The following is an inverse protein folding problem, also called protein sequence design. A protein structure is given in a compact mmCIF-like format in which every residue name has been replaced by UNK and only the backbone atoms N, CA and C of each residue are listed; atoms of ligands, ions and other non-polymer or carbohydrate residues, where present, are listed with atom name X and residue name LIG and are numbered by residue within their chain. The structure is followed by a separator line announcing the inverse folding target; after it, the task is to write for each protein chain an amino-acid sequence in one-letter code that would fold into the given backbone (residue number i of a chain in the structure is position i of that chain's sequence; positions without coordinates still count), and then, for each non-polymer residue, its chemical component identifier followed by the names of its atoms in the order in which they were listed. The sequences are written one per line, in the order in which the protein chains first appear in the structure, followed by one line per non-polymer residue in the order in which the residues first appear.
data_IF_520132799776
#
_entry.id   IF_520132799776
#
_cell.length_a   1.000
_cell.length_b   1.000
_cell.length_c   1.000
_cell.angle_alpha   90.00
_cell.angle_beta   90.00
_cell.angle_gamma   90.00
#
_symmetry.space_group_name_H-M   'P 1'
#
loop_
_entity.id
_entity.type
_entity.pdbx_description
1 polymer ?
#
# COMPACT_ATOMS: atom_id res chain seq x y z
N UNK A 1 -36.95 -45.22 -63.28
CA UNK A 1 -36.42 -44.18 -63.49
C UNK A 1 -35.75 -43.49 -62.13
N UNK A 2 -34.85 -43.21 -62.38
CA UNK A 2 -34.44 -41.83 -61.35
C UNK A 2 -34.83 -41.93 -59.99
N UNK A 3 -34.20 -41.12 -58.93
CA UNK A 3 -32.54 -40.61 -58.29
C UNK A 3 -32.18 -40.58 -57.35
N UNK A 4 -30.77 -40.74 -56.77
CA UNK A 4 -30.15 -39.50 -55.90
C UNK A 4 -31.07 -39.52 -54.71
N UNK A 5 -30.22 -39.63 -53.29
CA UNK A 5 -29.46 -38.21 -52.66
C UNK A 5 -28.47 -39.28 -51.24
N UNK A 6 -27.05 -38.38 -51.59
CA UNK A 6 -26.19 -39.01 -50.84
C UNK A 6 -26.42 -37.89 -49.25
N UNK A 7 -26.30 -37.96 -48.18
CA UNK A 7 -26.35 -37.01 -47.39
C UNK A 7 -25.51 -37.86 -46.48
N UNK A 8 -24.32 -37.46 -46.15
CA UNK A 8 -23.07 -37.66 -45.06
C UNK A 8 -23.20 -37.03 -43.93
N UNK A 9 -22.98 -38.13 -42.98
CA UNK A 9 -22.98 -37.60 -41.66
C UNK A 9 -21.71 -36.69 -41.43
N UNK A 10 -21.75 -35.95 -41.31
CA UNK A 10 -20.53 -34.82 -40.50
C UNK A 10 -20.53 -34.97 -39.64
N UNK A 11 -19.38 -35.67 -38.66
CA UNK A 11 -19.04 -35.96 -37.31
C UNK A 11 -18.56 -34.96 -36.79
N UNK A 12 -19.27 -33.89 -36.10
CA UNK A 12 -19.25 -32.64 -35.62
C UNK A 12 -17.90 -33.26 -34.13
N UNK A 13 -16.66 -32.84 -34.48
CA UNK A 13 -15.70 -32.57 -33.82
C UNK A 13 -16.03 -31.72 -32.52
N UNK A 14 -16.50 -32.14 -31.19
CA UNK A 14 -16.82 -31.14 -30.58
C UNK A 14 -15.29 -30.95 -29.63
N UNK A 15 -14.21 -30.14 -29.81
CA UNK A 15 -13.21 -29.64 -29.34
C UNK A 15 -13.70 -28.86 -27.96
N UNK A 16 -13.62 -29.37 -26.96
CA UNK A 16 -14.00 -28.86 -25.52
C UNK A 16 -12.81 -28.24 -24.87
N UNK A 17 -12.63 -27.03 -25.70
CA UNK A 17 -11.58 -26.56 -24.81
C UNK A 17 -11.58 -26.20 -23.30
N UNK A 18 -10.98 -27.33 -22.68
CA UNK A 18 -11.07 -27.29 -21.34
C UNK A 18 -10.07 -25.88 -21.36
N UNK A 19 -10.59 -24.48 -20.68
CA UNK A 19 -10.18 -23.76 -19.81
C UNK A 19 -9.27 -24.32 -18.94
N UNK A 20 -8.34 -24.39 -18.53
CA UNK A 20 -7.81 -24.83 -16.53
C UNK A 20 -7.93 -23.28 -16.24
N UNK A 21 -8.77 -22.55 -15.88
CA UNK A 21 -8.93 -21.52 -15.11
C UNK A 21 -8.63 -22.22 -14.14
N UNK A 22 -6.82 -21.70 -13.40
CA UNK A 22 -6.49 -22.42 -12.34
C UNK A 22 -7.31 -20.85 -11.39
N UNK A 23 -8.34 -22.16 -10.38
CA UNK A 23 -8.85 -21.13 -9.81
C UNK A 23 -8.33 -21.19 -8.43
N UNK A 24 -8.30 -19.10 -8.21
CA UNK A 24 -7.24 -18.95 -7.25
C UNK A 24 -7.40 -19.36 -6.01
N UNK A 25 -6.23 -20.37 -5.22
CA UNK A 25 -6.16 -20.54 -4.23
C UNK A 25 -6.40 -19.92 -2.86
N UNK A 26 -7.78 -19.58 -2.24
CA UNK A 26 -8.13 -18.72 -1.25
C UNK A 26 -7.27 -19.30 0.09
N UNK A 27 -5.93 -18.33 0.23
CA UNK A 27 -5.46 -19.03 1.66
C UNK A 27 -6.74 -19.00 3.09
N UNK A 28 -6.43 -20.04 3.81
CA UNK A 28 -7.37 -20.86 4.62
C UNK A 28 -6.58 -19.74 5.77
N UNK A 29 -7.57 -19.03 7.01
CA UNK A 29 -7.10 -18.56 8.35
C UNK A 29 -6.02 -19.28 8.89
N UNK A 30 -6.06 -20.44 8.73
CA UNK A 30 -4.66 -21.36 9.33
C UNK A 30 -3.52 -21.00 8.53
N UNK A 31 -3.57 -20.55 7.30
CA UNK A 31 -2.47 -20.34 6.57
C UNK A 31 -2.03 -18.79 6.12
N UNK A 32 -2.61 -17.95 7.21
CA UNK A 32 -2.31 -16.64 7.32
C UNK A 32 -1.68 -16.88 9.21
N UNK A 33 -1.60 -18.16 9.60
CA UNK A 33 -1.61 -18.17 11.38
C UNK A 33 -2.30 -17.32 12.19
N UNK A 34 -3.38 -17.11 11.53
CA UNK A 34 -4.46 -16.17 12.26
C UNK A 34 -5.20 -16.21 13.83
N UNK A 35 -4.86 -16.32 14.65
CA UNK A 35 -4.93 -16.12 16.18
C UNK A 35 -6.00 -15.69 16.91
N UNK A 36 -6.40 -14.61 16.43
CA UNK A 36 -7.97 -13.38 16.76
C UNK A 36 -7.73 -12.66 16.18
N UNK A 37 -9.60 -12.48 15.10
CA UNK A 37 -9.91 -11.71 14.67
C UNK A 37 -10.95 -11.06 15.18
N UNK A 38 -11.58 -9.81 15.27
CA UNK A 38 -12.46 -9.28 15.70
C UNK A 38 -13.00 -7.94 15.42
N UNK A 39 -13.64 -7.31 15.99
CA UNK A 39 -13.54 -5.85 15.79
C UNK A 39 -12.62 -4.79 16.26
N UNK A 40 -12.23 -5.47 17.44
CA UNK A 40 -11.36 -4.86 18.41
C UNK A 40 -9.72 -5.51 17.84
N UNK A 41 -9.71 -6.56 17.35
CA UNK A 41 -7.75 -6.86 17.28
C UNK A 41 -7.99 -7.50 15.64
N UNK A 42 -7.07 -7.97 15.45
CA UNK A 42 -6.14 -8.69 13.99
C UNK A 42 -5.13 -9.16 14.46
N UNK A 43 -4.92 -10.69 15.27
CA UNK A 43 -3.69 -11.05 15.53
C UNK A 43 -3.02 -12.30 15.06
N UNK A 44 -1.89 -12.50 14.50
CA UNK A 44 -1.75 -13.90 13.95
C UNK A 44 0.06 -13.55 13.99
N UNK A 45 0.35 -15.24 13.88
CA UNK A 45 2.00 -15.32 13.45
C UNK A 45 2.45 -16.59 12.47
N UNK A 46 3.17 -16.19 11.18
CA UNK A 46 3.07 -16.70 10.00
C UNK A 46 4.75 -17.02 9.81
N UNK A 47 5.26 -18.31 8.95
CA UNK A 47 6.25 -17.94 8.87
C UNK A 47 5.98 -17.74 7.49
N UNK A 48 6.65 -16.71 6.83
CA UNK A 48 6.62 -16.65 4.69
C UNK A 48 8.27 -16.47 4.63
N UNK A 49 8.31 -17.63 4.03
CA UNK A 49 9.80 -17.64 3.34
C UNK A 49 10.54 -18.26 4.45
N UNK A 50 11.94 -17.12 4.82
CA UNK A 50 12.83 -17.45 6.25
C UNK A 50 12.66 -16.11 6.77
N UNK A 51 11.60 -15.65 7.08
CA UNK A 51 11.01 -14.62 7.83
C UNK A 51 9.71 -15.08 8.77
N UNK A 52 10.43 -15.15 10.26
CA UNK A 52 9.18 -15.21 11.10
C UNK A 52 8.23 -13.85 11.15
N UNK A 53 7.02 -13.81 11.39
CA UNK A 53 6.44 -12.33 11.25
C UNK A 53 5.57 -12.94 12.33
N UNK A 54 5.07 -11.71 13.25
CA UNK A 54 3.80 -11.73 14.00
C UNK A 54 3.37 -10.42 13.95
N UNK A 55 2.09 -10.60 13.71
CA UNK A 55 1.27 -9.08 13.50
C UNK A 55 0.06 -8.95 14.80
N UNK A 56 0.38 -8.00 15.01
CA UNK A 56 -1.33 -7.35 15.89
C UNK A 56 -1.84 -6.12 16.02
N UNK A 57 -2.48 -5.81 15.65
CA UNK A 57 -3.59 -4.69 15.92
C UNK A 57 -4.89 -4.67 17.04
N UNK A 58 -4.70 -3.90 17.56
CA UNK A 58 -5.75 -4.01 18.61
C UNK A 58 -6.11 -2.23 18.25
N UNK A 59 -7.69 -2.31 19.07
CA UNK A 59 -8.34 -1.47 19.05
C UNK A 59 -8.55 -0.47 21.09
N UNK A 60 -7.82 0.17 21.44
CA UNK A 60 -7.92 1.69 22.40
C UNK A 60 -9.44 1.67 22.42
N UNK A 61 -10.00 2.18 21.73
CA UNK A 61 -11.37 2.85 21.25
C UNK A 61 -11.71 2.59 19.64
N UNK A 62 -12.98 2.79 19.36
CA UNK A 62 -13.30 2.85 18.11
C UNK A 62 -12.24 2.98 17.02
N UNK A 63 -11.60 4.61 17.03
CA UNK A 63 -10.84 5.08 16.03
C UNK A 63 -9.50 5.20 16.87
N UNK A 64 -8.93 4.69 17.86
CA UNK A 64 -7.72 4.50 17.90
C UNK A 64 -7.12 3.10 18.35
N UNK A 65 -5.75 2.74 17.80
CA UNK A 65 -5.58 1.70 17.38
C UNK A 65 -3.98 1.32 17.67
N UNK A 66 -3.37 0.08 18.33
CA UNK A 66 -2.14 -0.43 18.16
C UNK A 66 -1.84 -0.84 17.46
N UNK A 67 -0.84 -0.89 16.44
CA UNK A 67 -0.12 -1.92 15.60
C UNK A 67 1.37 -2.19 16.68
N UNK A 68 1.68 -3.82 16.10
CA UNK A 68 2.90 -4.29 16.35
C UNK A 68 3.06 -5.09 14.79
N UNK A 69 4.19 -4.79 14.63
CA UNK A 69 4.75 -6.00 13.72
C UNK A 69 6.14 -6.52 14.00
N UNK A 70 6.16 -7.53 14.34
CA UNK A 70 7.81 -8.07 15.29
C UNK A 70 8.67 -9.11 13.41
N UNK A 71 9.24 -8.96 13.04
CA UNK A 71 10.07 -9.62 11.79
C UNK A 71 11.56 -10.08 12.13
N UNK A 72 11.40 -11.22 12.35
CA UNK A 72 13.01 -12.05 12.90
C UNK A 72 13.56 -11.25 14.16
N UNK A 73 12.65 -11.10 15.24
CA UNK A 73 13.06 -10.54 16.31
C UNK A 73 13.11 -8.80 16.11
N UNK A 74 12.85 -8.46 15.03
CA UNK A 74 12.81 -6.87 15.00
C UNK A 74 11.21 -6.13 15.08
N UNK A 75 11.27 -5.33 15.99
CA UNK A 75 9.72 -4.91 16.36
C UNK A 75 9.56 -3.17 16.06
N UNK A 76 8.55 -3.11 14.81
CA UNK A 76 8.22 -1.58 14.93
C UNK A 76 6.55 -1.70 15.51
N UNK A 77 6.60 -0.79 16.68
CA UNK A 77 5.21 -0.33 16.68
C UNK A 77 4.32 1.01 16.50
N UNK A 78 3.03 0.96 16.22
CA UNK A 78 2.18 2.51 16.08
C UNK A 78 1.02 2.47 17.06
N UNK A 79 1.18 3.66 16.96
CA UNK A 79 0.04 4.38 17.98
C UNK A 79 -0.76 5.31 17.05
N UNK A 80 -2.23 4.87 16.45
CA UNK A 80 -3.20 5.48 15.78
C UNK A 80 -4.06 6.45 16.08
N UNK A 81 -4.33 7.40 16.01
CA UNK A 81 -5.53 8.02 15.79
C UNK A 81 -6.27 8.80 14.95
N UNK A 82 -7.45 7.62 14.51
CA UNK A 82 -7.91 8.32 13.26
C UNK A 82 -8.98 9.82 13.96
N UNK A 83 -9.30 10.03 14.78
CA UNK A 83 -10.00 11.15 15.09
C UNK A 83 -9.37 12.78 15.29
N UNK A 84 -7.94 12.05 15.47
CA UNK A 84 -7.07 13.29 15.10
C UNK A 84 -5.95 13.58 14.12
N UNK A 85 -6.17 12.62 13.50
CA UNK A 85 -4.96 12.17 12.35
C UNK A 85 -3.42 11.95 12.78
N UNK A 86 -3.50 11.49 13.68
CA UNK A 86 -1.99 11.44 14.65
C UNK A 86 -1.45 9.74 14.48
N UNK A 87 -0.28 9.63 13.82
CA UNK A 87 0.66 8.67 14.06
C UNK A 87 1.58 8.46 14.72
N UNK A 88 1.86 7.70 16.21
CA UNK A 88 2.96 7.72 16.63
C UNK A 88 4.08 6.24 15.99
N UNK A 89 5.25 6.33 15.27
CA UNK A 89 5.91 5.00 15.44
C UNK A 89 6.85 5.15 16.17
N UNK A 90 7.42 3.85 16.83
CA UNK A 90 8.46 3.08 17.63
C UNK A 90 9.06 2.20 16.72
N UNK A 91 10.24 2.28 16.04
CA UNK A 91 11.02 0.84 15.58
C UNK A 91 12.32 0.95 15.93
N UNK A 92 12.14 1.43 17.29
CA UNK A 92 13.23 1.24 18.11
C UNK A 92 15.01 1.25 17.51
N UNK A 93 14.57 2.10 16.29
CA UNK A 93 15.92 2.61 15.10
C UNK A 93 16.35 1.31 14.80
N UNK A 94 15.68 0.14 14.28
CA UNK A 94 15.92 -0.94 13.47
C UNK A 94 16.08 -0.53 11.89
N UNK A 95 16.51 -1.41 11.10
CA UNK A 95 16.70 -1.26 10.24
C UNK A 95 15.91 -2.76 9.26
N UNK A 96 15.35 -2.78 8.30
CA UNK A 96 14.60 -3.75 7.69
C UNK A 96 15.15 -4.14 6.31
N UNK A 97 15.86 -4.98 6.53
CA UNK A 97 16.55 -5.72 4.92
C UNK A 97 15.15 -5.85 3.81
N UNK A 98 15.62 -5.64 2.75
CA UNK A 98 14.73 -6.08 1.49
C UNK A 98 14.21 -7.39 1.57
N UNK A 99 14.49 -8.58 1.67
CA UNK A 99 13.54 -9.48 2.04
C UNK A 99 13.22 -9.59 2.96
N UNK A 100 13.10 -8.89 4.53
CA UNK A 100 11.82 -8.45 5.50
C UNK A 100 10.86 -7.84 4.87
N UNK A 101 11.22 -6.63 4.10
CA UNK A 101 10.47 -5.75 3.58
C UNK A 101 9.20 -6.88 2.47
N UNK A 102 10.22 -7.53 2.06
CA UNK A 102 8.78 -8.08 0.86
C UNK A 102 8.06 -9.23 1.24
N UNK A 103 8.83 -9.51 2.37
CA UNK A 103 7.93 -10.97 3.30
C UNK A 103 6.85 -10.02 4.09
N UNK A 104 6.66 -9.15 4.36
CA UNK A 104 5.70 -7.97 5.01
C UNK A 104 4.38 -7.96 3.30
N UNK A 105 5.28 -7.31 2.62
CA UNK A 105 4.49 -7.03 1.18
C UNK A 105 3.78 -8.81 1.19
N UNK A 106 4.88 -9.44 0.81
CA UNK A 106 3.71 -10.51 0.89
C UNK A 106 2.73 -11.19 1.91
N UNK A 107 3.06 -11.28 2.82
CA UNK A 107 1.99 -11.18 4.17
C UNK A 107 0.42 -9.98 3.59
N UNK A 108 0.97 -9.18 3.37
CA UNK A 108 -0.02 -8.14 3.23
C UNK A 108 -1.10 -8.59 2.33
N UNK A 109 -0.76 -9.01 1.19
CA UNK A 109 -1.14 -9.96 0.03
C UNK A 109 -1.90 -10.43 0.44
N UNK A 110 -1.60 -11.61 1.27
CA UNK A 110 -2.17 -12.70 1.42
C UNK A 110 -3.47 -12.31 2.42
N UNK A 111 -2.78 -11.67 3.21
CA UNK A 111 -4.10 -11.10 4.06
C UNK A 111 -5.80 -10.61 3.22
N UNK A 112 -4.92 -9.57 2.38
CA UNK A 112 -6.12 -8.92 1.86
C UNK A 112 -6.67 -9.57 1.08
N UNK A 113 -5.97 -10.50 0.05
CA UNK A 113 -6.94 -11.97 -0.68
C UNK A 113 -7.87 -12.68 0.22
N UNK A 114 -7.32 -12.60 1.73
CA UNK A 114 -8.10 -13.43 2.46
C UNK A 114 -9.51 -12.74 2.77
N UNK A 115 -9.08 -11.84 2.83
CA UNK A 115 -10.65 -10.53 3.44
C UNK A 115 -11.17 -10.29 2.18
N UNK A 116 -10.64 -9.99 1.26
CA UNK A 116 -11.73 -10.21 -0.21
C UNK A 116 -12.72 -10.63 -0.64
N UNK A 117 -11.67 -12.23 -0.47
CA UNK A 117 -12.65 -13.32 -0.68
C UNK A 117 -14.15 -13.87 0.42
N UNK A 118 -13.49 -13.71 1.72
CA UNK A 118 -14.30 -14.38 3.08
C UNK A 118 -15.01 -13.10 3.30
N UNK A 119 -14.99 -11.86 3.34
CA UNK A 119 -16.08 -10.83 3.73
C UNK A 119 -16.72 -10.11 2.43
N UNK A 120 -16.41 -10.47 1.20
CA UNK A 120 -16.91 -9.59 -0.04
C UNK A 120 -15.99 -8.41 0.28
N UNK A 121 -15.26 -7.96 0.75
CA UNK A 121 -14.54 -6.52 0.50
C UNK A 121 -15.41 -5.76 1.91
N UNK A 122 -16.02 -6.49 3.31
CA UNK A 122 -15.87 -5.49 4.54
C UNK A 122 -14.86 -5.35 5.28
N UNK A 123 -14.05 -5.08 4.65
CA UNK A 123 -12.87 -4.50 5.70
C UNK A 123 -13.22 -3.56 7.07
N UNK A 124 -12.96 -4.29 8.36
CA UNK A 124 -12.73 -3.64 9.51
C UNK A 124 -11.65 -2.90 9.73
N UNK A 125 -12.36 -2.11 10.72
CA UNK A 125 -10.47 -0.83 10.85
C UNK A 125 -9.61 -1.68 11.42
N UNK A 126 -9.48 -3.00 11.98
CA UNK A 126 -8.46 -3.89 12.34
C UNK A 126 -7.48 -3.61 11.80
N UNK A 127 -8.13 -4.17 10.39
CA UNK A 127 -7.83 -4.64 9.24
C UNK A 127 -7.19 -4.12 8.33
N UNK A 128 -7.77 -2.74 7.91
CA UNK A 128 -7.26 -1.87 7.28
C UNK A 128 -6.45 -1.12 7.76
N UNK A 129 -6.27 -0.56 9.11
CA UNK A 129 -5.15 -0.38 9.56
C UNK A 129 -3.56 -0.86 9.72
N UNK A 130 -3.80 -2.34 9.59
CA UNK A 130 -2.49 -3.69 9.62
C UNK A 130 -1.89 -3.14 8.09
N UNK A 131 -2.83 -3.40 7.37
CA UNK A 131 -2.71 -3.46 5.97
C UNK A 131 -2.03 -2.54 5.34
N UNK A 132 -2.30 -0.91 5.99
CA UNK A 132 -2.14 0.16 5.55
C UNK A 132 -0.45 0.42 5.74
N UNK A 133 -0.38 0.49 6.87
CA UNK A 133 0.91 0.46 8.25
C UNK A 133 2.03 -0.93 7.99
N UNK A 134 1.79 -2.09 7.35
CA UNK A 134 2.26 -2.87 6.30
C UNK A 134 2.95 -2.79 5.28
N UNK A 135 2.28 -1.86 4.34
CA UNK A 135 2.93 -1.57 3.40
C UNK A 135 2.99 -0.18 3.45
N UNK A 136 3.18 1.03 4.22
CA UNK A 136 3.96 2.03 4.58
C UNK A 136 5.39 1.27 4.61
N UNK A 137 5.46 0.91 5.95
CA UNK A 137 6.92 0.17 6.36
C UNK A 137 7.64 -0.36 5.46
N UNK A 138 7.02 -1.36 4.69
CA UNK A 138 7.60 -1.88 3.55
C UNK A 138 7.95 -2.02 2.57
N UNK A 139 7.27 -0.64 2.00
CA UNK A 139 7.76 0.22 0.77
C UNK A 139 8.87 1.66 1.53
N UNK A 140 9.19 1.18 2.74
CA UNK A 140 9.70 2.63 3.21
C UNK A 140 11.47 1.77 2.49
N UNK A 141 12.55 3.00 2.18
CA UNK A 141 13.53 2.74 1.29
C UNK A 141 14.74 1.56 2.03
N UNK A 142 15.92 1.37 0.97
CA UNK A 142 16.61 1.05 1.59
C UNK A 142 17.84 1.96 2.68
N UNK A 143 17.91 0.92 3.66
CA UNK A 143 18.76 1.06 5.04
C UNK A 143 17.97 2.28 5.96
N UNK A 144 16.52 2.69 5.31
CA UNK A 144 15.48 3.25 6.46
C UNK A 144 15.52 2.85 7.62
N UNK A 145 15.88 3.69 8.76
CA UNK A 145 16.16 3.79 10.15
C UNK A 145 14.42 3.63 10.81
N UNK A 146 13.91 3.11 11.35
CA UNK A 146 13.10 3.10 12.07
C UNK A 146 12.88 4.18 13.64
N UNK A 147 12.84 5.16 13.28
CA UNK A 147 12.95 5.73 14.87
C UNK A 147 12.08 6.08 15.41
N UNK A 148 12.03 6.55 16.35
CA UNK A 148 10.47 7.44 17.00
C UNK A 148 10.66 8.56 16.24
N UNK A 149 8.95 8.55 15.95
CA UNK A 149 8.51 9.87 14.60
C UNK A 149 7.09 9.81 15.28
N UNK A 150 6.58 11.23 14.99
CA UNK A 150 5.20 11.46 15.43
C UNK A 150 5.30 12.33 14.01
N UNK A 151 3.79 11.33 13.52
CA UNK A 151 3.27 12.10 12.45
C UNK A 151 1.60 12.75 13.01
N UNK A 152 1.53 14.37 12.40
CA UNK A 152 -0.01 14.66 12.86
C UNK A 152 -0.39 15.22 11.91
N UNK A 153 -1.20 14.86 10.45
CA UNK A 153 -1.76 15.28 9.53
C UNK A 153 -2.28 17.25 9.31
N UNK A 154 -0.93 17.70 8.76
CA UNK A 154 -1.18 19.26 8.98
C UNK A 154 -2.93 19.86 8.57
N UNK A 155 -3.18 20.79 9.34
CA UNK A 155 -4.87 21.18 9.52
C UNK A 155 -4.97 22.50 9.15
N UNK A 156 -3.82 23.16 8.76
CA UNK A 156 -3.86 24.95 8.45
C UNK A 156 -2.56 25.00 7.56
N UNK A 157 -3.54 25.17 5.74
CA UNK A 157 -2.82 25.50 4.66
C UNK A 157 -2.36 26.84 4.66
N UNK A 158 -1.28 27.10 5.69
CA UNK A 158 -0.97 28.84 5.44
C UNK A 158 0.55 29.12 5.73
N UNK A 159 1.52 28.25 6.14
CA UNK A 159 2.59 28.13 6.04
C UNK A 159 3.75 27.37 4.95
N UNK A 160 3.72 27.87 3.65
CA UNK A 160 4.37 27.64 2.52
C UNK A 160 5.82 27.85 2.36
N UNK A 161 6.40 27.12 3.57
CA UNK A 161 7.90 27.07 3.68
C UNK A 161 8.16 24.98 3.48
N UNK A 162 7.07 24.51 3.36
CA UNK A 162 7.09 23.14 2.71
C UNK A 162 6.15 23.88 2.18
N UNK A 163 6.06 22.59 1.09
CA UNK A 163 4.93 22.60 0.01
C UNK A 163 3.85 21.65 0.73
N UNK A 164 3.83 21.10 1.59
CA UNK A 164 2.92 20.43 2.48
C UNK A 164 1.78 21.08 2.51
N UNK A 165 0.72 20.20 1.34
CA UNK A 165 -0.67 20.90 1.38
C UNK A 165 -2.10 19.45 2.30
N UNK A 166 -1.15 19.19 3.27
CA UNK A 166 -1.72 18.11 3.96
C UNK A 166 -2.63 17.17 2.94
N UNK A 167 -3.37 16.37 3.62
CA UNK A 167 -4.07 15.41 2.36
C UNK A 167 -5.37 16.34 1.60
N UNK A 168 -4.46 16.34 0.74
CA UNK A 168 -5.17 16.97 -1.17
C UNK A 168 -5.66 16.00 -1.91
N UNK A 169 -6.55 15.28 -2.14
CA UNK A 169 -6.53 14.56 -3.21
C UNK A 169 -6.92 14.96 -4.55
N UNK A 170 -6.10 14.21 -5.00
CA UNK A 170 -5.78 14.37 -6.63
C UNK A 170 -6.87 13.52 -7.30
N UNK A 171 -6.84 13.21 -9.15
CA UNK A 171 -7.67 12.72 -9.65
C UNK A 171 -6.72 11.93 -10.46
N UNK A 172 -7.01 10.44 -10.47
CA UNK A 172 -6.17 9.61 -11.82
C UNK A 172 -6.72 10.15 -13.13
N UNK A 173 -5.98 10.48 -14.18
CA UNK A 173 -6.69 10.74 -15.50
C UNK A 173 -6.40 11.92 -15.79
N UNK A 174 -6.40 12.94 -14.36
CA UNK A 174 -5.77 14.85 -14.70
C UNK A 174 -4.56 14.71 -14.52
N UNK A 175 -4.02 16.33 -14.92
CA UNK A 175 -2.99 16.87 -14.67
C UNK A 175 -2.67 17.57 -13.51
N UNK A 176 -2.08 17.61 -12.67
CA UNK A 176 -1.25 17.87 -11.15
C UNK A 176 -0.35 18.41 -11.48
N UNK A 177 -0.03 20.14 -10.84
CA UNK A 177 1.36 19.85 -10.68
C UNK A 177 2.09 19.49 -9.80
N UNK A 178 3.31 18.25 -9.92
CA UNK A 178 4.11 17.91 -8.38
C UNK A 178 4.97 19.13 -8.47
N UNK A 179 5.34 19.58 -6.69
CA UNK A 179 5.89 20.60 -6.65
C UNK A 179 6.77 19.76 -5.17
N UNK A 180 7.84 20.42 -5.35
CA UNK A 180 8.89 19.65 -4.42
C UNK A 180 10.03 20.24 -4.79
N UNK A 181 10.67 19.88 -3.48
CA UNK A 181 12.05 20.51 -3.61
C UNK A 181 13.57 19.57 -3.78
N UNK A 182 14.69 20.03 -3.75
CA UNK A 182 15.77 18.86 -3.77
C UNK A 182 17.29 19.62 -3.57
N UNK A 183 18.62 19.20 -3.89
CA UNK A 183 19.73 19.90 -3.89
C UNK A 183 19.44 21.05 -4.33
N UNK A 184 19.14 21.57 -5.67
CA UNK A 184 19.46 22.04 -6.95
C UNK A 184 18.29 23.02 -6.36
N UNK A 185 17.58 22.68 -5.71
CA UNK A 185 16.28 24.24 -5.18
C UNK A 185 14.91 23.34 -5.95
N UNK A 186 13.95 24.41 -5.89
CA UNK A 186 12.24 23.92 -5.85
C UNK A 186 12.16 23.68 -7.47
N UNK A 187 11.08 22.45 -7.51
CA UNK A 187 10.49 22.10 -8.86
C UNK A 187 8.99 22.40 -9.24
N UNK A 188 8.15 22.13 -10.26
CA UNK A 188 7.19 22.60 -10.31
C UNK A 188 7.01 21.39 -11.98
N UNK A 189 6.58 20.03 -11.87
CA UNK A 189 6.31 19.71 -12.93
C UNK A 189 4.90 19.05 -13.39
N UNK A 190 4.42 19.15 -14.13
CA UNK A 190 3.31 19.14 -14.76
C UNK A 190 2.73 17.59 -15.28
N UNK A 191 2.77 16.62 -14.30
CA UNK A 191 2.38 15.52 -14.15
C UNK A 191 1.11 14.81 -14.25
N UNK A 192 0.82 13.94 -15.46
CA UNK A 192 -0.19 13.03 -15.28
C UNK A 192 -0.39 12.18 -14.18
N UNK A 193 -1.63 12.43 -13.75
CA UNK A 193 -1.96 11.52 -12.28
C UNK A 193 -2.67 9.83 -13.18
N UNK A 194 -0.99 8.84 -12.01
CA UNK A 194 -1.41 7.51 -12.91
C UNK A 194 -0.81 7.09 -13.67
N UNK A 195 -0.06 8.08 -14.56
CA UNK A 195 1.15 7.55 -15.39
C UNK A 195 1.98 6.87 -15.13
N UNK A 196 2.77 6.02 -15.92
CA UNK A 196 4.38 5.40 -15.54
C UNK A 196 5.00 6.01 -16.07
N UNK A 197 6.09 6.76 -15.32
CA UNK A 197 6.93 7.29 -15.49
C UNK A 197 7.88 6.73 -16.02
N UNK A 198 8.65 5.77 -15.58
CA UNK A 198 9.83 4.56 -15.83
C UNK A 198 9.17 3.17 -15.44
N UNK A 199 10.18 2.37 -16.26
CA UNK A 199 9.86 0.73 -16.00
C UNK A 199 10.08 0.55 -14.37
N UNK A 200 9.00 -0.36 -13.93
CA UNK A 200 8.26 -0.67 -12.76
C UNK A 200 8.65 0.40 -11.59
N UNK A 201 8.24 1.91 -12.20
CA UNK A 201 8.02 3.13 -11.31
C UNK A 201 6.30 3.61 -12.15
N UNK A 202 5.37 3.61 -11.31
CA UNK A 202 4.49 4.78 -12.66
C UNK A 202 3.61 4.63 -10.64
N UNK A 203 2.09 4.88 -11.50
CA UNK A 203 1.41 5.30 -10.57
C UNK A 203 1.10 6.57 -9.94
N UNK A 204 1.92 7.74 -10.51
CA UNK A 204 2.67 9.06 -10.40
C UNK A 204 1.39 9.65 -9.55
N UNK A 205 1.42 9.78 -7.72
CA UNK A 205 0.50 10.41 -6.79
C UNK A 205 -0.25 9.43 -6.12
N UNK A 206 0.01 8.15 -6.54
CA UNK A 206 -0.99 7.20 -5.58
C UNK A 206 -0.18 6.74 -4.54
N UNK A 207 -0.73 7.10 -3.26
CA UNK A 207 -0.16 6.43 -2.15
C UNK A 207 0.18 5.16 -2.25
N UNK A 208 1.57 5.10 -2.45
CA UNK A 208 2.11 3.45 -2.29
C UNK A 208 2.65 2.61 -4.17
N UNK A 209 2.07 1.84 -4.07
CA UNK A 209 2.67 0.96 -5.12
C UNK A 209 2.28 1.26 -6.42
N UNK A 210 2.97 0.48 -7.67
CA UNK A 210 2.49 0.48 -8.90
C UNK A 210 1.15 0.52 -9.03
N UNK A 211 0.64 0.43 -10.43
CA UNK A 211 -0.97 0.70 -10.66
C UNK A 211 -1.53 -0.48 -11.18
N UNK A 212 -0.59 -1.85 -10.51
CA UNK A 212 -1.83 -3.18 -10.61
C UNK A 212 -2.64 -3.52 -9.33
N UNK A 213 -3.60 -4.11 -9.23
CA UNK A 213 -4.10 -4.79 -8.16
C UNK A 213 -3.38 -4.95 -6.58
N UNK A 214 -3.33 -3.21 -6.00
CA UNK A 214 -3.60 -3.47 -4.72
C UNK A 214 -4.02 -3.86 -4.30
N UNK A 215 -4.39 -4.51 -3.40
CA UNK A 215 -5.12 -4.98 -2.54
C UNK A 215 -5.61 -4.37 -0.95
N UNK A 216 -4.97 -3.35 -1.09
CA UNK A 216 -5.36 -1.97 0.45
C UNK A 216 -6.10 -0.93 -0.19
N UNK A 217 -7.59 -0.59 -0.29
CA UNK A 217 -7.40 0.90 -0.53
C UNK A 217 -6.45 1.73 -0.72
N UNK A 218 -6.29 2.54 -1.48
CA UNK A 218 -5.30 3.27 -1.48
C UNK A 218 -5.79 5.02 -2.16
N UNK A 219 -5.26 5.96 -1.82
CA UNK A 219 -5.35 7.41 -2.14
C UNK A 219 -4.64 7.35 -3.38
N UNK A 220 -5.61 8.99 -3.98
CA UNK A 220 -4.50 9.30 -5.19
C UNK A 220 -4.36 10.78 -4.00
N UNK A 221 -2.93 11.27 -3.67
CA UNK A 221 -2.81 12.87 -3.08
C UNK A 221 -1.88 13.59 -3.71
N UNK A 222 -1.65 14.80 -3.68
CA UNK A 222 -0.93 16.11 -3.82
C UNK A 222 0.43 15.52 -3.35
N UNK A 223 1.02 14.87 -1.88
CA UNK A 223 1.93 15.09 -1.25
C UNK A 223 2.91 13.52 -1.88
N UNK A 224 2.05 12.48 -2.44
CA UNK A 224 2.13 11.32 -2.77
C UNK A 224 2.93 11.58 -3.89
N UNK A 225 2.06 12.27 -5.43
CA UNK A 225 2.66 13.31 -6.19
C UNK A 225 3.90 13.66 -6.65
N UNK A 226 4.34 14.71 -5.90
CA UNK A 226 5.14 15.26 -5.77
C UNK A 226 6.44 14.72 -4.95
N UNK A 227 6.34 13.66 -3.83
CA UNK A 227 7.46 12.55 -3.67
C UNK A 227 7.56 11.69 -4.64
N UNK A 228 6.56 11.34 -5.38
CA UNK A 228 6.73 10.35 -6.97
C UNK A 228 7.47 10.97 -8.02
N UNK A 229 7.27 12.05 -7.72
CA UNK A 229 7.87 12.85 -8.93
C UNK A 229 9.61 13.10 -8.86
N UNK A 230 9.60 13.69 -7.28
CA UNK A 230 11.12 14.27 -6.92
C UNK A 230 12.11 12.92 -7.08
N UNK A 231 11.27 11.54 -6.67
CA UNK A 231 12.00 9.94 -6.96
C UNK A 231 12.06 9.76 -8.08
N UNK A 232 11.22 9.90 -9.21
CA UNK A 232 11.62 9.66 -10.37
C UNK A 232 12.88 10.69 -11.32
N UNK A 233 12.45 11.71 -10.81
CA UNK A 233 13.69 13.03 -11.05
C UNK A 233 14.93 12.87 -10.60
N UNK A 234 15.06 12.28 -9.59
CA UNK A 234 16.70 12.47 -8.58
C UNK A 234 16.93 10.79 -8.42
N UNK A 235 16.55 9.40 -9.02
CA UNK A 235 16.29 8.28 -9.03
C UNK A 235 16.27 8.12 -6.99
N UNK A 236 15.77 8.67 -6.80
CA UNK A 236 15.86 8.60 -5.08
C UNK A 236 15.11 7.23 -4.69
N UNK A 237 16.21 7.09 -3.88
CA UNK A 237 15.72 5.66 -2.88
C UNK A 237 16.60 5.65 -1.67
N UNK A 238 16.54 6.82 -1.00
CA UNK A 238 17.29 7.18 0.15
C UNK A 238 15.76 6.96 1.62
N UNK A 239 14.15 7.32 0.57
CA UNK A 239 13.51 7.65 1.38
C UNK A 239 13.72 8.57 2.26
N UNK A 240 12.91 8.59 3.84
CA UNK A 240 12.61 9.93 4.17
C UNK A 240 14.45 10.19 4.88
N UNK A 241 15.21 9.60 4.31
CA UNK A 241 16.68 9.93 4.96
C UNK A 241 17.39 10.40 3.19
N UNK A 242 16.35 10.30 2.19
CA UNK A 242 17.37 10.78 0.81
C UNK A 242 17.74 12.00 1.13
N UNK A 243 18.56 12.61 0.39
CA UNK A 243 19.08 13.79 0.60
C UNK A 243 18.08 14.73 -0.45
N UNK A 244 17.71 14.29 -1.26
CA UNK A 244 16.97 14.92 -2.01
C UNK A 244 15.35 15.22 -2.15
N UNK A 245 14.83 13.81 -1.68
CA UNK A 245 13.18 13.80 -1.48
C UNK A 245 12.65 12.84 -0.23
N UNK A 246 13.90 13.17 0.48
CA UNK A 246 13.32 12.47 1.84
C UNK A 246 12.65 13.33 3.09
N UNK A 247 12.16 14.46 2.74
CA UNK A 247 10.95 15.48 2.81
C UNK A 247 10.10 14.86 2.60
N UNK A 248 9.82 14.96 1.00
CA UNK A 248 8.79 14.54 0.45
C UNK A 248 7.93 13.09 1.25
N UNK A 249 9.05 12.68 1.34
CA UNK A 249 8.17 10.78 1.74
C UNK A 249 8.10 10.57 2.71
N UNK A 250 8.25 11.80 3.73
CA UNK A 250 7.43 12.02 5.12
C UNK A 250 6.57 12.67 5.02
N UNK A 251 6.30 13.56 4.71
CA UNK A 251 5.10 14.36 4.31
C UNK A 251 4.12 13.61 3.85
N UNK A 252 4.49 12.62 2.47
CA UNK A 252 3.51 11.92 2.11
C UNK A 252 2.89 11.03 3.27
N UNK A 253 3.81 10.64 4.05
CA UNK A 253 3.28 9.56 5.01
C UNK A 253 1.59 9.64 5.77
N UNK A 254 1.42 10.97 6.05
CA UNK A 254 -0.05 10.74 6.81
C UNK A 254 -0.93 10.91 5.43
N UNK A 255 -0.96 11.17 3.85
CA UNK A 255 -1.38 11.09 3.15
C UNK A 255 -1.83 9.08 3.07
N UNK A 256 -0.63 8.63 3.41
CA UNK A 256 -0.45 7.12 3.13
C UNK A 256 -1.39 6.05 4.08
N UNK A 257 -1.67 6.81 4.84
CA UNK A 257 -2.95 6.37 6.21
C UNK A 257 -3.90 6.68 5.79
N UNK A 258 -3.94 7.90 6.24
CA UNK A 258 -5.75 8.60 6.07
C UNK A 258 -6.19 9.28 4.91
N UNK A 259 -5.59 9.24 3.49
CA UNK A 259 -5.83 10.16 2.47
C UNK A 259 -7.46 8.97 2.19
N UNK A 260 -7.35 7.75 2.25
CA UNK A 260 -8.66 6.90 2.22
C UNK A 260 -10.12 7.46 3.03
N UNK A 261 -9.23 7.42 3.99
CA UNK A 261 -10.06 8.05 4.80
C UNK A 261 -10.73 9.57 4.96
N UNK A 262 -9.95 10.71 4.27
CA UNK A 262 -10.46 11.79 4.03
C UNK A 262 -11.14 11.56 2.78
N UNK A 263 -11.18 10.11 2.20
CA UNK A 263 -12.48 9.71 0.84
C UNK A 263 -11.65 10.46 -0.38
N UNK A 264 -10.02 10.33 -0.53
CA UNK A 264 -9.59 10.22 -1.43
C UNK A 264 -9.22 9.12 -2.68
N UNK A 265 -10.09 8.28 -3.55
CA UNK A 265 -10.01 7.62 -4.20
C UNK A 265 -9.01 7.21 -5.21
N UNK A 266 -8.06 5.95 -4.85
CA UNK A 266 -7.08 5.50 -6.13
C UNK A 266 -7.67 4.43 -6.74
#
# INVERSE_FOLDING_TARGET
MKNYFKIIAILLFAFIFSKCTSDAVIPDAKELGLEQQDSNSFIGKIRIQNSEIRYSVKAKSELVFTVIIEINKKSIQADINYQNESLFIDGHNIILTEKEKQSILTLGGTISNYLLETKKGEILMTEYTLLSLMEYWAKSPPDYTYTKRVIEAEVNTTNLKSRNEGITCIRKNTYVNAEYDDSRGNHSDRIRVGSKARDNYGCMGRCGGDCGRWWIPSAWTKDCLDHDQCSNVNFSSGGGSDRNCGDEFNEAADDYVFGVLRGCRG
#
